data_IF_338190237856
#
_entry.id   IF_338190237856
#
_cell.length_a   1.000
_cell.length_b   1.000
_cell.length_c   1.000
_cell.angle_alpha   90.00
_cell.angle_beta   90.00
_cell.angle_gamma   90.00
#
_symmetry.space_group_name_H-M   'P 1'
#
loop_
_entity.id
_entity.type
_entity.pdbx_description
1 polymer ?
#
# COMPACT_ATOMS: atom_id res chain seq x y z
N UNK A 1 -36.02 2.35 -7.16
CA UNK A 1 -35.00 0.83 -7.57
C UNK A 1 -35.20 -0.35 -7.61
N UNK A 2 -34.50 -1.35 -7.97
CA UNK A 2 -35.46 -2.94 -7.85
C UNK A 2 -34.91 -3.40 -6.46
N UNK A 3 -36.07 -3.69 -5.71
CA UNK A 3 -35.28 -4.44 -4.61
C UNK A 3 -35.57 -6.05 -4.38
N UNK A 4 -34.26 -6.64 -4.01
CA UNK A 4 -34.20 -7.97 -3.71
C UNK A 4 -35.33 -8.62 -3.53
N UNK A 5 -36.32 -9.25 -3.81
CA UNK A 5 -37.71 -10.48 -3.33
C UNK A 5 -37.36 -10.85 -2.40
N UNK A 6 -36.09 -11.83 -2.32
CA UNK A 6 -35.86 -12.66 -0.82
C UNK A 6 -34.05 -12.37 -0.87
N UNK A 7 -34.06 -13.00 0.40
CA UNK A 7 -32.32 -13.07 1.26
C UNK A 7 -31.65 -13.80 -0.21
N UNK A 8 -30.53 -13.04 -0.09
CA UNK A 8 -29.49 -13.78 -0.92
C UNK A 8 -28.89 -15.35 0.20
N UNK A 9 -28.74 -16.72 -0.36
CA UNK A 9 -28.29 -17.67 0.06
C UNK A 9 -26.59 -17.23 0.54
N UNK A 10 -25.97 -18.12 1.58
CA UNK A 10 -24.55 -17.93 2.27
C UNK A 10 -23.59 -18.37 0.78
N UNK A 11 -23.90 -19.63 0.15
CA UNK A 11 -23.12 -20.17 -0.66
C UNK A 11 -23.46 -19.05 -1.86
N UNK A 12 -24.11 -18.59 -2.22
CA UNK A 12 -24.50 -17.37 -3.58
C UNK A 12 -23.52 -16.08 -2.39
N UNK A 13 -23.60 -16.10 -1.88
CA UNK A 13 -22.91 -14.58 -1.31
C UNK A 13 -21.16 -14.88 -1.38
N UNK A 14 -20.67 -15.85 -0.50
CA UNK A 14 -19.38 -16.45 -0.57
C UNK A 14 -18.98 -16.62 -1.93
N UNK A 15 -19.40 -17.61 -2.59
CA UNK A 15 -18.98 -17.58 -4.35
C UNK A 15 -18.58 -15.83 -4.72
N UNK A 16 -19.38 -15.14 -4.80
CA UNK A 16 -19.23 -13.81 -5.57
C UNK A 16 -18.40 -13.19 -5.14
N UNK A 17 -18.42 -13.24 -3.58
CA UNK A 17 -17.14 -12.63 -2.67
C UNK A 17 -15.53 -13.04 -3.01
N UNK A 18 -15.50 -14.40 -3.22
CA UNK A 18 -14.47 -15.44 -3.27
C UNK A 18 -13.35 -14.77 -4.71
N UNK A 19 -14.06 -13.83 -5.66
CA UNK A 19 -13.20 -13.47 -7.08
C UNK A 19 -12.31 -11.98 -6.46
N UNK A 20 -13.11 -11.70 -4.95
CA UNK A 20 -12.43 -10.01 -4.66
C UNK A 20 -11.87 -10.25 -3.72
N UNK A 21 -10.84 -10.64 -4.55
CA UNK A 21 -8.85 -10.40 -3.75
C UNK A 21 -8.27 -9.60 -3.95
N UNK A 22 -7.57 -8.92 -2.93
CA UNK A 22 -6.80 -8.11 -3.10
C UNK A 22 -5.06 -8.38 -3.22
N UNK A 23 -4.28 -8.11 -4.07
CA UNK A 23 -3.17 -8.27 -3.79
C UNK A 23 -1.94 -7.09 -3.63
N UNK A 24 -1.52 -7.41 -2.60
CA UNK A 24 -0.41 -6.75 -2.54
C UNK A 24 0.68 -5.65 -3.42
N UNK A 25 0.63 -4.59 -3.14
CA UNK A 25 1.43 -3.78 -4.07
C UNK A 25 2.84 -3.92 -4.36
N UNK A 26 3.29 -4.22 -5.84
CA UNK A 26 5.37 -4.28 -5.56
C UNK A 26 6.16 -3.51 -4.98
N UNK A 27 7.15 -3.86 -4.26
CA UNK A 27 7.75 -3.48 -3.72
C UNK A 27 9.31 -3.33 -4.16
N UNK A 28 10.06 -2.27 -4.26
CA UNK A 28 11.50 -2.28 -4.51
C UNK A 28 12.53 -1.72 -3.82
N UNK A 29 13.69 -2.09 -3.71
CA UNK A 29 14.32 -1.39 -2.83
C UNK A 29 15.44 -0.13 -3.24
N UNK A 30 14.83 1.20 -2.08
CA UNK A 30 15.97 2.07 -2.45
C UNK A 30 17.68 1.86 -2.90
N UNK A 31 17.84 2.41 -3.60
CA UNK A 31 19.35 2.59 -3.81
C UNK A 31 20.05 3.37 -2.90
N UNK A 32 19.83 4.03 -1.86
CA UNK A 32 20.47 5.23 -1.21
C UNK A 32 19.59 4.59 0.17
N UNK A 33 19.01 4.36 0.73
CA UNK A 33 18.47 3.82 2.28
C UNK A 33 18.22 2.54 2.28
N UNK A 34 18.32 1.69 1.71
CA UNK A 34 18.05 -0.05 1.66
C UNK A 34 16.71 -0.10 1.82
N UNK A 35 15.74 0.57 1.92
CA UNK A 35 14.68 0.36 2.71
C UNK A 35 13.27 -0.17 1.57
N UNK A 36 12.58 -0.47 1.22
CA UNK A 36 11.32 -0.76 0.58
C UNK A 36 10.89 0.32 0.46
N UNK A 37 10.80 0.61 -1.02
CA UNK A 37 9.86 1.65 -1.75
C UNK A 37 8.79 1.31 -2.65
N UNK A 38 7.69 1.94 -3.24
CA UNK A 38 6.95 1.27 -4.47
C UNK A 38 7.66 2.06 -5.63
N UNK A 39 7.41 1.03 -6.40
CA UNK A 39 8.35 1.40 -7.79
C UNK A 39 7.88 2.67 -8.13
N UNK A 40 8.86 3.35 -9.17
CA UNK A 40 8.44 4.71 -9.48
C UNK A 40 8.14 6.17 -8.92
N UNK A 41 8.05 5.98 -7.31
CA UNK A 41 7.79 6.91 -6.52
C UNK A 41 9.39 6.94 -5.77
N UNK A 42 9.07 8.41 -5.17
CA UNK A 42 9.89 8.94 -4.09
C UNK A 42 10.28 8.21 -3.10
N UNK A 43 11.29 7.81 -2.69
CA UNK A 43 11.08 7.33 -1.19
C UNK A 43 10.52 7.85 -0.12
N UNK A 44 10.07 7.34 0.60
CA UNK A 44 9.51 8.31 1.70
C UNK A 44 10.10 8.25 2.95
N UNK A 45 11.16 7.60 3.07
CA UNK A 45 12.36 7.75 4.02
C UNK A 45 13.40 8.65 3.99
N UNK A 46 14.37 8.85 2.60
CA UNK A 46 15.08 9.66 1.83
C UNK A 46 14.72 11.13 1.34
N UNK A 47 13.74 10.81 0.62
CA UNK A 47 13.05 12.05 -0.22
C UNK A 47 14.23 11.64 -1.49
N UNK A 48 14.43 10.88 -1.47
CA UNK A 48 15.34 10.50 -2.90
C UNK A 48 14.30 9.77 -4.29
N UNK A 49 14.96 9.94 -5.32
CA UNK A 49 14.43 9.45 -6.83
C UNK A 49 15.04 9.24 -7.57
N UNK A 50 15.91 8.52 -8.76
CA UNK A 50 16.98 8.45 -9.24
C UNK A 50 18.43 9.52 -8.97
N UNK A 51 18.49 9.37 -7.89
CA UNK A 51 19.94 10.36 -7.29
C UNK A 51 19.50 10.88 -7.27
N UNK A 52 18.39 12.13 -7.30
CA UNK A 52 18.40 13.53 -6.88
C UNK A 52 17.41 13.45 -5.66
N UNK A 53 17.74 14.61 -4.92
CA UNK A 53 16.83 15.02 -3.95
C UNK A 53 15.48 15.82 -4.19
N UNK A 54 14.82 15.26 -3.91
CA UNK A 54 13.29 15.66 -4.22
C UNK A 54 12.44 16.29 -3.27
N UNK A 55 12.54 15.82 -2.27
CA UNK A 55 11.88 16.03 -1.04
C UNK A 55 13.04 16.41 0.11
N UNK A 56 13.20 17.35 0.67
CA UNK A 56 13.80 17.63 1.88
C UNK A 56 12.97 16.89 3.34
N UNK A 57 12.98 15.54 3.41
CA UNK A 57 12.36 14.89 4.40
C UNK A 57 12.95 15.64 5.93
N UNK A 58 12.68 16.69 6.44
CA UNK A 58 13.41 16.83 8.38
C UNK A 58 13.15 15.70 8.95
N UNK A 59 14.16 14.56 9.25
CA UNK A 59 13.56 13.16 9.75
C UNK A 59 13.24 14.02 11.19
N UNK A 60 12.08 13.61 11.62
CA UNK A 60 11.50 13.53 12.69
C UNK A 60 11.93 12.07 13.52
N UNK A 61 12.95 12.58 14.64
CA UNK A 61 13.30 11.21 15.51
C UNK A 61 12.75 10.56 15.93
N UNK A 62 13.01 9.34 15.82
CA UNK A 62 12.04 8.09 16.70
C UNK A 62 12.55 8.22 17.94
N UNK A 63 11.25 8.90 18.71
CA UNK A 63 11.07 8.85 20.64
C UNK A 63 11.50 7.62 20.09
N UNK A 64 12.43 6.51 21.42
CA UNK A 64 12.55 5.46 22.09
C UNK A 64 11.49 5.00 22.56
N UNK A 65 10.68 4.55 22.95
CA UNK A 65 9.59 3.75 23.46
C UNK A 65 10.27 3.14 24.46
N UNK A 66 10.67 3.68 25.76
CA UNK A 66 10.84 2.58 27.15
C UNK A 66 9.43 1.92 27.56
#
# INVERSE_FOLDING_TARGET
MPLPKRRFSRSRTRKKRAHKLYRLGQFSICPQCKQPKQPHQVCAVCGYYKGKQIVEIKVKEKKKKQ
#
